data_IF_122643304478
#
_entry.id   IF_122643304478
#
_cell.length_a   1.000
_cell.length_b   1.000
_cell.length_c   1.000
_cell.angle_alpha   90.00
_cell.angle_beta   90.00
_cell.angle_gamma   90.00
#
_symmetry.space_group_name_H-M   'P 1'
#
loop_
_entity.id
_entity.type
_entity.pdbx_description
1 polymer ?
#
# COMPACT_ATOMS: atom_id res chain seq x y z
N UNK A 1 50.08 -31.33 -2.98
CA UNK A 1 49.97 -29.79 -2.79
C UNK A 1 49.22 -29.39 -3.89
N UNK A 2 47.68 -28.93 -3.18
CA UNK A 2 47.21 -28.25 -3.87
C UNK A 2 46.93 -26.41 -3.67
N UNK A 3 47.48 -25.42 -4.00
CA UNK A 3 47.36 -24.27 -3.64
C UNK A 3 45.89 -23.69 -3.36
N UNK A 4 45.40 -23.41 -2.48
CA UNK A 4 44.29 -22.73 -2.31
C UNK A 4 44.06 -21.34 -2.69
N UNK A 5 43.29 -20.72 -3.45
CA UNK A 5 43.08 -19.29 -4.04
C UNK A 5 42.27 -19.08 -2.66
N UNK A 6 43.07 -17.52 -2.47
CA UNK A 6 41.57 -16.49 -1.24
C UNK A 6 40.11 -16.25 -2.40
N UNK A 7 38.74 -16.50 -2.03
CA UNK A 7 37.79 -16.16 -1.98
C UNK A 7 37.70 -14.93 -1.78
N UNK A 8 37.70 -14.03 -2.72
CA UNK A 8 37.91 -12.39 -1.90
C UNK A 8 35.84 -12.21 -2.08
N UNK A 9 35.68 -11.93 -1.04
CA UNK A 9 34.32 -11.71 -0.87
C UNK A 9 34.31 -9.96 -0.71
N UNK A 10 33.35 -9.69 -1.97
CA UNK A 10 33.19 -8.49 -2.58
C UNK A 10 31.89 -8.41 -1.43
N UNK A 11 31.86 -6.97 -0.78
CA UNK A 11 30.61 -6.42 0.26
C UNK A 11 29.54 -6.28 -0.90
N UNK A 12 27.99 -7.11 -0.81
CA UNK A 12 27.14 -6.60 -1.40
C UNK A 12 26.56 -5.59 -0.77
N UNK A 13 26.73 -4.27 -1.26
CA UNK A 13 26.33 -3.24 -0.60
C UNK A 13 24.82 -3.12 -1.25
N UNK A 14 23.97 -3.29 -0.57
CA UNK A 14 22.41 -2.74 -0.91
C UNK A 14 22.45 -1.68 -1.36
N UNK A 15 21.52 -1.10 -2.83
CA UNK A 15 21.90 0.49 -3.24
C UNK A 15 20.77 0.97 -1.92
N UNK A 16 21.68 1.96 -1.53
CA UNK A 16 20.83 3.15 -0.80
C UNK A 16 19.96 4.04 -1.31
N UNK A 17 18.72 3.54 -1.66
CA UNK A 17 17.95 4.53 -3.01
C UNK A 17 18.05 5.75 -2.74
N UNK A 18 17.81 6.72 -3.42
CA UNK A 18 18.05 8.39 -3.80
C UNK A 18 16.74 8.80 -2.77
N UNK A 19 17.15 10.13 -2.49
CA UNK A 19 16.14 10.68 -1.60
C UNK A 19 14.91 10.77 -2.04
N UNK A 20 15.02 10.83 -3.84
CA UNK A 20 13.99 11.30 -4.28
C UNK A 20 13.06 9.58 -4.20
N UNK A 21 13.55 8.61 -4.31
CA UNK A 21 13.01 7.15 -4.37
C UNK A 21 12.58 7.34 -3.26
N UNK A 22 13.13 7.65 -2.10
CA UNK A 22 12.69 7.46 -0.30
C UNK A 22 11.43 8.10 -0.47
N UNK A 23 11.30 9.74 -1.23
CA UNK A 23 10.08 9.97 -0.90
C UNK A 23 8.72 9.79 -1.99
N UNK A 24 9.11 9.01 -3.01
CA UNK A 24 7.86 8.68 -3.94
C UNK A 24 7.46 7.44 -3.11
N UNK A 25 8.37 6.50 -2.87
CA UNK A 25 7.74 5.51 -1.84
C UNK A 25 7.14 5.42 -0.30
N UNK A 26 7.40 6.96 0.05
CA UNK A 26 6.70 7.40 1.20
C UNK A 26 5.01 8.16 0.57
N UNK A 27 5.04 8.72 -0.33
CA UNK A 27 3.86 9.08 -0.82
C UNK A 27 2.69 8.28 -1.60
N UNK A 28 3.42 7.14 -2.23
CA UNK A 28 2.77 5.77 -2.27
C UNK A 28 2.06 5.14 -1.34
N UNK A 29 2.79 4.70 -0.18
CA UNK A 29 2.90 4.10 1.10
C UNK A 29 1.78 4.85 1.16
N UNK A 30 2.04 6.56 1.58
CA UNK A 30 0.31 7.26 1.96
C UNK A 30 -1.16 7.07 0.98
N UNK A 31 -0.72 7.21 -0.08
CA UNK A 31 -2.05 6.52 -0.98
C UNK A 31 -2.87 5.32 -0.79
N UNK A 32 -1.73 4.64 -0.75
CA UNK A 32 -2.48 2.97 -0.15
C UNK A 32 -2.94 2.79 1.27
N UNK A 33 -2.61 3.69 1.82
CA UNK A 33 -3.46 4.20 2.98
C UNK A 33 -4.94 4.65 3.26
N UNK A 34 -4.63 5.73 2.12
CA UNK A 34 -6.23 6.70 2.18
C UNK A 34 -7.13 5.54 0.85
N UNK A 35 -6.46 5.08 0.65
CA UNK A 35 -7.39 3.69 -0.26
C UNK A 35 -7.72 2.62 0.57
N UNK A 36 -7.06 2.06 1.37
CA UNK A 36 -7.17 1.28 2.81
C UNK A 36 -8.43 1.66 3.34
N UNK A 37 -8.35 2.47 4.01
CA UNK A 37 -9.08 3.72 4.39
C UNK A 37 -10.95 3.88 3.41
N UNK A 38 -10.60 4.17 2.86
CA UNK A 38 -11.51 4.33 1.70
C UNK A 38 -12.29 3.16 1.31
N UNK A 39 -11.40 2.21 1.47
CA UNK A 39 -12.66 0.72 1.27
C UNK A 39 -13.45 0.02 2.40
N UNK A 40 -12.73 0.86 4.13
CA UNK A 40 -13.69 0.35 4.76
C UNK A 40 -14.69 1.24 4.55
N UNK A 41 -15.04 2.67 4.29
CA UNK A 41 -15.70 3.36 4.25
C UNK A 41 -16.87 2.69 3.10
N UNK A 42 -16.32 2.29 2.00
CA UNK A 42 -17.20 2.07 1.27
C UNK A 42 -18.56 0.54 1.76
N UNK A 43 -17.21 -0.30 2.71
CA UNK A 43 -18.04 -1.28 3.27
C UNK A 43 -19.15 -0.56 4.11
N UNK A 44 -18.51 0.24 4.91
CA UNK A 44 -19.52 0.91 5.92
C UNK A 44 -20.94 1.25 5.17
N UNK A 45 -20.71 2.23 4.43
CA UNK A 45 -22.05 2.59 3.24
C UNK A 45 -22.50 1.47 3.06
N UNK A 46 -22.42 0.59 3.15
CA UNK A 46 -23.06 -1.04 2.32
C UNK A 46 -22.60 -1.03 1.00
N UNK A 47 -21.38 -0.81 0.50
CA UNK A 47 -21.16 -1.15 -0.70
C UNK A 47 -20.61 -2.78 -1.10
N UNK A 48 -21.00 -3.58 -1.98
CA UNK A 48 -20.62 -4.61 -2.08
C UNK A 48 -21.66 -5.63 -1.07
N UNK A 49 -22.25 -5.34 -0.22
CA UNK A 49 -23.77 -6.42 0.33
C UNK A 49 -24.43 -6.94 -0.51
N UNK A 50 -24.48 -8.23 -0.28
CA UNK A 50 -25.84 -8.98 -1.15
C UNK A 50 -27.07 -7.92 -1.13
N UNK A 51 -27.92 -8.38 -2.50
CA UNK A 51 -28.93 -7.48 -2.24
C UNK A 51 -30.36 -9.50 -2.34
N UNK A 52 -30.63 -9.19 -0.91
CA UNK A 52 -31.94 -10.23 -0.05
C UNK A 52 -31.22 -11.68 -0.11
N UNK A 53 -32.33 -12.65 0.57
CA UNK A 53 -31.72 -13.59 1.07
C UNK A 53 -31.88 -14.55 0.58
N UNK A 54 -31.12 -14.52 -1.10
CA UNK A 54 -30.87 -15.50 -1.56
C UNK A 54 -28.58 -15.05 -2.12
N UNK A 55 -28.65 -13.85 -1.83
CA UNK A 55 -27.34 -14.00 -2.20
C UNK A 55 -26.52 -13.65 -0.70
N UNK A 56 -24.93 -14.17 -0.39
CA UNK A 56 -24.27 -13.18 0.78
C UNK A 56 -23.33 -14.60 1.23
N UNK A 57 -22.97 -15.25 0.10
CA UNK A 57 -22.30 -16.48 0.89
C UNK A 57 -20.86 -15.83 1.28
N UNK A 58 -19.45 -16.64 1.29
CA UNK A 58 -18.38 -16.00 2.23
C UNK A 58 -17.66 -15.97 0.75
N UNK A 59 -17.90 -16.42 -0.44
CA UNK A 59 -17.41 -15.83 -1.97
C UNK A 59 -17.59 -14.63 -1.97
N UNK A 60 -19.07 -14.19 -1.92
CA UNK A 60 -19.60 -13.19 -2.75
C UNK A 60 -19.33 -11.94 -1.94
N UNK A 61 -18.89 -12.00 -0.30
CA UNK A 61 -18.29 -11.34 0.37
C UNK A 61 -16.99 -10.84 0.33
N UNK A 62 -15.90 -11.61 -0.62
CA UNK A 62 -14.82 -12.02 -0.93
C UNK A 62 -14.75 -11.22 -2.35
N UNK A 63 -15.49 -11.47 -2.87
CA UNK A 63 -15.30 -10.49 -4.35
C UNK A 63 -15.68 -9.17 -4.12
N UNK A 64 -16.56 -9.10 -2.94
CA UNK A 64 -17.33 -7.20 -2.34
C UNK A 64 -16.07 -6.99 -1.46
N UNK A 65 -14.94 -7.35 -1.15
CA UNK A 65 -13.89 -6.60 -0.56
C UNK A 65 -13.13 -6.33 -2.01
N UNK A 66 -12.90 -6.66 -2.99
CA UNK A 66 -11.78 -6.89 -4.02
C UNK A 66 -12.09 -5.79 -4.57
N UNK A 67 -13.34 -5.34 -5.14
CA UNK A 67 -14.41 -4.50 -5.62
C UNK A 67 -13.86 -3.17 -5.19
N UNK A 68 -14.65 -3.00 -3.55
CA UNK A 68 -14.38 -2.13 -2.97
C UNK A 68 -13.12 -1.74 -2.53
N UNK A 69 -11.83 -2.27 -2.61
CA UNK A 69 -10.50 -2.38 -2.77
C UNK A 69 -9.76 -1.25 -4.19
N UNK A 70 -10.51 -1.98 -5.45
CA UNK A 70 -9.93 -1.59 -6.39
C UNK A 70 -10.66 0.02 -6.96
N UNK A 71 -12.46 0.28 -6.45
CA UNK A 71 -12.43 1.45 -6.52
C UNK A 71 -11.98 2.24 -5.91
N UNK A 72 -11.77 1.93 -4.20
CA UNK A 72 -10.90 2.88 -3.37
C UNK A 72 -9.49 3.41 -4.01
N UNK A 73 -8.70 2.31 -4.67
CA UNK A 73 -7.67 2.84 -5.69
C UNK A 73 -7.63 3.99 -6.55
N UNK A 74 -8.77 3.95 -7.37
CA UNK A 74 -9.32 4.10 -8.43
C UNK A 74 -9.70 5.84 -7.93
N UNK A 75 -10.36 6.21 -6.74
CA UNK A 75 -11.10 7.10 -5.94
C UNK A 75 -9.57 7.88 -5.60
N UNK A 76 -8.35 7.08 -4.98
CA UNK A 76 -7.25 7.58 -4.90
C UNK A 76 -6.08 8.57 -6.07
N UNK A 77 -6.10 7.81 -6.72
CA UNK A 77 -5.91 8.39 -8.20
C UNK A 77 -6.63 9.46 -8.73
N UNK A 78 -7.81 9.61 -8.84
CA UNK A 78 -8.68 10.67 -8.82
C UNK A 78 -8.78 11.72 -8.12
N UNK A 79 -7.77 11.56 -7.12
CA UNK A 79 -7.81 12.65 -6.11
C UNK A 79 -8.11 12.45 -4.60
N UNK A 80 -8.90 11.51 -4.50
CA UNK A 80 -8.91 10.84 -3.03
C UNK A 80 -10.09 11.55 -2.18
N UNK A 81 -9.70 11.95 -1.54
CA UNK A 81 -10.36 12.54 -0.15
C UNK A 81 -9.56 14.00 0.86
N UNK A 82 -8.03 13.58 0.58
CA UNK A 82 -7.17 14.55 0.77
C UNK A 82 -6.45 13.79 2.14
N UNK A 83 -6.66 12.55 1.89
CA UNK A 83 -6.05 11.86 3.38
C UNK A 83 -4.83 11.61 2.98
N UNK A 84 -4.15 11.14 1.96
CA UNK A 84 -2.56 10.89 1.43
C UNK A 84 -1.46 12.00 1.74
N UNK A 85 -2.10 12.89 1.35
CA UNK A 85 -0.86 14.23 2.31
C UNK A 85 -0.61 14.81 3.13
N UNK A 86 -1.55 14.27 4.56
CA UNK A 86 -1.67 14.41 5.54
C UNK A 86 -0.77 13.31 6.26
N UNK A 87 -1.01 12.37 5.34
CA UNK A 87 -0.27 10.59 5.94
C UNK A 87 1.08 10.45 5.77
N UNK A 88 1.54 11.23 4.19
CA UNK A 88 3.04 11.56 3.52
C UNK A 88 3.81 12.23 4.86
N UNK A 89 3.14 13.47 5.04
CA UNK A 89 4.02 14.62 5.86
C UNK A 89 4.33 13.64 7.46
N UNK A 90 3.46 12.91 7.87
CA UNK A 90 3.52 12.04 9.20
C UNK A 90 4.58 10.84 8.93
N UNK A 91 4.46 10.29 7.47
CA UNK A 91 5.04 9.27 7.50
C UNK A 91 6.80 9.87 7.48
N UNK A 92 6.97 10.80 6.42
CA UNK A 92 8.01 11.18 6.24
C UNK A 92 8.83 12.23 7.82
N UNK A 93 7.96 12.76 8.67
CA UNK A 93 8.44 12.91 9.99
C UNK A 93 9.36 11.61 10.69
N UNK A 94 8.80 10.68 10.89
CA UNK A 94 9.34 9.12 11.45
C UNK A 94 10.31 8.76 10.76
N UNK A 95 10.39 9.04 9.50
CA UNK A 95 11.36 8.52 8.56
C UNK A 95 12.16 9.32 8.69
N UNK A 96 12.47 10.44 8.94
CA UNK A 96 13.66 11.30 9.47
C UNK A 96 14.03 11.56 11.04
N UNK A 97 13.35 11.50 11.91
CA UNK A 97 13.32 11.21 13.07
C UNK A 97 14.43 9.87 13.41
N UNK A 98 14.33 8.87 12.77
CA UNK A 98 15.11 7.30 12.56
C UNK A 98 16.78 7.27 12.02
#
# INVERSE_FOLDING_TARGET
MNPTAPVSLAPSGRPIGTTEQRDAALFQAAQDLEASFLAEMLKSAGFGKPRDAYGGGIGEDQFGSFLRQEQAKEMVKQGGIGLAESLYEALKERADAQ
#
